data_IF_164558982508
#
_entry.id   IF_164558982508
#
_cell.length_a   1.000
_cell.length_b   1.000
_cell.length_c   1.000
_cell.angle_alpha   90.00
_cell.angle_beta   90.00
_cell.angle_gamma   90.00
#
_symmetry.space_group_name_H-M   'P 1'
#
loop_
_entity.id
_entity.type
_entity.pdbx_description
1 polymer ?
#
# COMPACT_ATOMS: atom_id res chain seq x y z
N UNK A 1 3.92 -4.27 -2.96
CA UNK A 1 3.31 -6.09 -2.46
C UNK A 1 2.22 -6.31 -3.25
N UNK A 2 2.01 -7.70 -3.54
CA UNK A 2 0.78 -7.92 -4.47
C UNK A 2 0.42 -7.54 -5.87
N UNK A 3 -0.22 -8.52 -6.48
CA UNK A 3 -0.22 -8.05 -8.02
C UNK A 3 -1.81 -8.41 -8.36
N UNK A 4 -2.74 -7.82 -7.60
CA UNK A 4 -3.78 -7.29 -8.08
C UNK A 4 -4.49 -6.54 -8.58
N UNK A 5 -5.31 -5.90 -8.97
CA UNK A 5 -6.22 -4.90 -9.69
C UNK A 5 -5.61 -2.97 -9.19
N UNK A 6 -5.40 -3.33 -8.00
CA UNK A 6 -5.37 -2.32 -6.89
C UNK A 6 -3.67 -2.28 -7.31
N UNK A 7 -2.98 -3.07 -7.16
CA UNK A 7 -1.08 -2.98 -7.58
C UNK A 7 -0.92 -1.96 -8.66
N UNK A 8 -1.51 -2.54 -9.94
CA UNK A 8 -2.08 -1.68 -11.20
C UNK A 8 -2.12 -0.06 -10.65
N UNK A 9 -2.99 0.38 -10.10
CA UNK A 9 -2.93 1.37 -9.49
C UNK A 9 -2.02 1.85 -8.94
N UNK A 10 -2.00 1.44 -7.83
CA UNK A 10 0.06 1.93 -7.71
C UNK A 10 0.96 1.92 -8.07
N UNK A 11 1.14 1.14 -8.96
CA UNK A 11 2.09 1.46 -9.94
C UNK A 11 2.01 2.61 -11.46
N UNK A 12 0.66 3.11 -11.58
CA UNK A 12 0.46 3.88 -12.54
C UNK A 12 1.21 5.55 -11.28
N UNK A 13 0.37 5.48 -9.88
CA UNK A 13 0.48 6.66 -8.94
C UNK A 13 2.81 6.25 -8.79
N UNK A 14 3.16 5.20 -8.97
CA UNK A 14 4.71 5.10 -8.69
C UNK A 14 5.20 6.25 -9.70
N UNK A 15 4.68 5.68 -10.96
CA UNK A 15 5.27 6.21 -12.15
C UNK A 15 5.16 7.96 -12.04
N UNK A 16 3.81 8.14 -11.72
CA UNK A 16 3.92 9.89 -11.66
C UNK A 16 4.80 10.39 -10.59
N UNK A 17 5.28 9.66 -9.40
CA UNK A 17 6.29 9.55 -8.82
C UNK A 17 7.90 10.06 -9.04
N UNK A 18 8.04 9.73 -10.16
CA UNK A 18 8.99 9.02 -10.79
C UNK A 18 9.80 7.73 -10.70
N UNK A 19 9.23 6.61 -10.31
CA UNK A 19 9.51 5.21 -9.83
C UNK A 19 9.14 4.41 -10.49
N UNK A 20 9.82 4.40 -12.21
CA UNK A 20 9.19 3.42 -13.43
C UNK A 20 10.15 1.95 -13.26
N UNK A 21 11.13 1.66 -12.06
CA UNK A 21 11.16 0.21 -12.15
C UNK A 21 11.29 -0.40 -10.95
N UNK A 22 9.68 -0.43 -10.27
CA UNK A 22 9.16 -0.65 -8.85
C UNK A 22 9.29 -2.40 -9.04
N UNK A 23 10.15 -2.78 -7.83
CA UNK A 23 9.80 -4.44 -7.26
C UNK A 23 8.17 -4.42 -7.13
N UNK A 24 8.29 -5.81 -7.57
CA UNK A 24 6.74 -6.11 -7.31
C UNK A 24 6.30 -7.66 -6.58
N UNK A 25 6.66 -7.62 -5.42
CA UNK A 25 6.35 -9.33 -5.05
C UNK A 25 4.96 -9.88 -4.67
N UNK A 26 4.85 -10.77 -5.87
CA UNK A 26 3.68 -11.84 -5.67
C UNK A 26 4.10 -12.83 -4.80
N UNK A 27 2.47 -13.71 -4.90
CA UNK A 27 2.81 -15.20 -3.98
C UNK A 27 2.83 -16.05 -5.21
N UNK A 28 2.61 -15.62 -6.36
CA UNK A 28 2.61 -16.15 -7.38
C UNK A 28 2.72 -15.82 -9.58
N UNK A 29 4.09 -15.67 -9.18
CA UNK A 29 4.89 -14.96 -10.36
C UNK A 29 3.93 -15.76 -11.93
N UNK A 30 3.34 -17.05 -12.08
CA UNK A 30 2.52 -16.90 -12.94
C UNK A 30 1.26 -16.21 -13.29
N UNK A 31 1.11 -15.76 -12.10
CA UNK A 31 -0.48 -14.68 -11.92
C UNK A 31 -0.23 -13.24 -12.45
N UNK A 32 1.21 -12.67 -12.48
CA UNK A 32 1.39 -11.13 -12.94
C UNK A 32 1.28 -10.70 -13.89
N UNK A 33 0.93 -12.24 -15.09
CA UNK A 33 1.12 -11.48 -16.30
C UNK A 33 0.20 -10.17 -16.82
N UNK A 34 -1.31 -10.44 -16.04
CA UNK A 34 -2.18 -9.10 -16.43
C UNK A 34 -1.62 -7.46 -15.87
N UNK A 35 -0.94 -7.70 -14.45
CA UNK A 35 -0.79 -6.76 -14.27
C UNK A 35 0.71 -6.28 -14.87
N UNK A 36 1.58 -6.78 -15.64
CA UNK A 36 2.81 -6.81 -16.65
C UNK A 36 2.10 -6.09 -17.60
N UNK A 37 1.13 -6.79 -18.51
CA UNK A 37 0.51 -5.87 -19.52
C UNK A 37 0.34 -4.65 -19.06
N UNK A 38 -0.16 -4.20 -17.89
CA UNK A 38 -0.85 -3.08 -17.37
C UNK A 38 0.38 -2.22 -17.23
N UNK A 39 1.45 -2.32 -16.71
CA UNK A 39 2.16 -1.51 -16.51
C UNK A 39 3.33 -1.48 -17.40
N UNK A 40 3.65 -1.89 -18.28
CA UNK A 40 3.58 -1.71 -19.83
C UNK A 40 3.27 -0.17 -20.58
N UNK A 41 2.11 -0.82 -20.92
CA UNK A 41 0.91 0.49 -21.23
C UNK A 41 1.03 1.96 -20.19
N UNK A 42 1.74 1.64 -19.30
CA UNK A 42 2.07 3.19 -18.39
C UNK A 42 3.26 3.43 -18.46
N UNK A 43 4.17 2.92 -19.41
CA UNK A 43 5.54 2.92 -19.09
C UNK A 43 6.83 2.65 -18.08
N UNK A 44 6.03 1.48 -17.38
CA UNK A 44 6.00 0.70 -15.75
C UNK A 44 6.71 -0.20 -16.12
N UNK A 45 8.11 -0.48 -15.86
CA UNK A 45 9.26 -1.85 -16.26
C UNK A 45 9.10 -2.51 -14.91
N UNK A 46 7.80 -3.15 -14.09
CA UNK A 46 7.82 -3.80 -12.66
C UNK A 46 8.68 -5.10 -12.89
N UNK A 47 10.02 -5.33 -11.64
CA UNK A 47 10.72 -6.17 -11.51
C UNK A 47 9.60 -7.34 -10.31
N UNK A 48 9.50 -8.41 -11.09
CA UNK A 48 8.42 -9.29 -10.28
C UNK A 48 9.52 -10.49 -9.62
N UNK A 49 9.51 -10.76 -8.49
CA UNK A 49 9.89 -11.19 -7.36
C UNK A 49 8.52 -12.46 -6.46
N UNK A 50 9.38 -13.44 -6.19
CA UNK A 50 8.63 -13.83 -4.61
C UNK A 50 8.20 -13.17 -3.55
N UNK A 51 7.19 -13.08 -2.77
CA UNK A 51 6.87 -12.82 -1.99
C UNK A 51 7.28 -13.18 -0.94
N UNK A 52 8.13 -14.31 -0.75
CA UNK A 52 8.76 -15.34 0.14
C UNK A 52 10.40 -14.12 0.59
N UNK A 53 11.01 -13.72 -0.19
CA UNK A 53 11.86 -12.42 -0.48
C UNK A 53 11.35 -11.39 0.02
N UNK A 54 10.19 -11.14 0.75
CA UNK A 54 9.29 -9.77 1.32
C UNK A 54 10.52 -9.13 2.16
N UNK A 55 11.06 -9.66 3.23
CA UNK A 55 11.56 -8.69 4.70
C UNK A 55 13.00 -7.88 4.05
N UNK A 56 13.61 -9.06 3.10
CA UNK A 56 14.66 -7.87 2.49
C UNK A 56 14.75 -6.87 1.65
N UNK A 57 13.96 -7.43 0.61
CA UNK A 57 13.45 -6.81 -0.14
C UNK A 57 12.60 -5.10 0.02
N UNK A 58 12.19 -5.10 1.47
CA UNK A 58 11.18 -4.05 2.01
C UNK A 58 12.33 -3.20 3.25
N UNK A 59 13.24 -4.10 3.44
CA UNK A 59 14.40 -3.62 4.32
C UNK A 59 15.39 -2.36 3.49
N UNK A 60 15.15 -2.52 2.20
CA UNK A 60 16.03 -1.39 1.32
C UNK A 60 15.36 -0.56 0.35
N UNK A 61 14.39 -0.80 0.49
CA UNK A 61 12.81 0.50 0.05
C UNK A 61 12.50 2.05 0.58
N UNK A 62 12.52 2.87 0.14
CA UNK A 62 11.76 4.03 0.84
C UNK A 62 10.40 4.33 0.83
N UNK A 63 10.34 3.57 -0.25
CA UNK A 63 8.65 3.34 -0.11
C UNK A 63 7.82 1.81 -0.46
N UNK A 64 7.09 1.74 0.23
CA UNK A 64 6.55 0.44 0.58
C UNK A 64 4.90 0.15 -0.14
N UNK A 65 4.45 -0.26 -0.98
CA UNK A 65 2.59 -0.15 -0.94
C UNK A 65 2.45 -1.48 -0.63
N UNK A 66 1.08 -1.97 0.17
CA UNK A 66 0.74 -3.41 0.76
C UNK A 66 -0.40 -3.06 -0.40
N UNK A 67 -0.63 -4.04 -1.12
CA UNK A 67 -2.02 -4.04 -1.96
C UNK A 67 -2.52 -5.52 -1.82
N UNK A 68 -1.77 -6.39 -0.67
CA UNK A 68 -2.46 -7.92 -0.15
C UNK A 68 -3.61 -7.90 1.07
N UNK A 69 -4.48 -8.77 0.27
CA UNK A 69 -5.73 -8.92 1.30
C UNK A 69 -5.49 -8.75 2.33
N UNK A 70 -6.17 -8.71 3.49
CA UNK A 70 -6.37 -8.86 4.82
C UNK A 70 -5.27 -10.01 5.24
N UNK A 71 -4.99 -9.83 6.25
CA UNK A 71 -4.07 -11.30 6.78
C UNK A 71 -3.18 -11.61 6.42
N UNK A 72 -3.25 -11.17 4.72
CA UNK A 72 -1.86 -11.70 3.96
C UNK A 72 -0.22 -11.40 3.82
N UNK A 73 0.12 -10.43 4.89
CA UNK A 73 0.97 -10.08 5.59
C UNK A 73 1.58 -10.42 6.27
N UNK A 74 0.98 -11.03 7.27
CA UNK A 74 1.27 -11.31 8.72
C UNK A 74 2.36 -11.65 8.77
N UNK A 75 2.63 -12.42 8.42
CA UNK A 75 3.95 -13.61 8.07
C UNK A 75 5.40 -12.72 8.47
N UNK A 76 5.31 -11.79 6.83
CA UNK A 76 5.83 -10.08 7.15
C UNK A 76 5.63 -9.40 7.92
N UNK A 77 4.66 -9.21 8.58
CA UNK A 77 4.33 -8.12 9.97
C UNK A 77 5.32 -9.50 11.42
N UNK A 78 5.03 -10.80 11.60
CA UNK A 78 5.86 -11.32 12.20
C UNK A 78 7.23 -11.33 12.30
N UNK A 79 7.87 -11.19 10.84
CA UNK A 79 9.18 -10.98 10.64
C UNK A 79 10.05 -9.84 11.13
N UNK A 80 9.13 -8.95 10.88
CA UNK A 80 9.86 -7.01 11.51
C UNK A 80 9.82 -7.10 12.63
N UNK A 81 8.60 -8.07 13.26
CA UNK A 81 9.21 -7.95 14.71
C UNK A 81 9.69 -8.33 15.54
N UNK A 82 10.67 -9.60 14.85
CA UNK A 82 11.35 -10.78 15.40
C UNK A 82 12.89 -9.48 15.35
N UNK A 83 13.05 -8.46 14.75
CA UNK A 83 14.85 -7.94 14.71
C UNK A 83 14.52 -6.96 13.72
N UNK A 84 15.84 -6.03 14.01
CA UNK A 84 16.00 -5.23 13.82
C UNK A 84 16.89 -5.42 12.37
N UNK A 85 17.96 -6.46 12.16
CA UNK A 85 18.18 -6.90 10.95
C UNK A 85 17.47 -6.77 9.45
N UNK A 86 15.64 -6.41 9.70
CA UNK A 86 15.05 -5.85 8.33
C UNK A 86 14.49 -4.81 8.52
N UNK A 87 15.12 -4.18 9.86
CA UNK A 87 14.09 -2.92 10.09
C UNK A 87 13.82 -2.06 8.70
N UNK A 88 12.56 -0.90 8.24
CA UNK A 88 12.59 -0.90 7.15
C UNK A 88 14.05 0.83 7.22
N UNK A 89 14.49 1.49 6.28
CA UNK A 89 15.51 2.53 6.34
C UNK A 89 14.35 3.35 7.35
N UNK A 90 15.45 4.40 7.85
CA UNK A 90 14.94 5.43 8.08
C UNK A 90 13.80 6.41 7.75
N UNK A 91 12.74 6.69 8.27
CA UNK A 91 11.89 7.37 7.39
C UNK A 91 11.30 6.63 6.20
N UNK A 92 11.59 5.60 6.13
CA UNK A 92 10.18 4.34 4.88
C UNK A 92 8.84 4.51 5.08
N UNK A 93 8.56 4.40 4.22
CA UNK A 93 7.08 4.90 4.00
C UNK A 93 6.07 3.19 3.58
N UNK A 94 5.48 3.16 4.23
CA UNK A 94 4.59 1.86 4.26
C UNK A 94 2.61 2.60 3.80
N UNK A 95 2.34 2.25 2.84
CA UNK A 95 1.12 2.54 2.25
C UNK A 95 0.44 1.06 2.40
N UNK A 96 -0.62 0.78 3.74
CA UNK A 96 -1.40 -0.33 3.91
C UNK A 96 -2.45 0.12 3.57
N UNK A 97 -2.69 -0.57 2.22
CA UNK A 97 -4.50 -0.62 1.46
C UNK A 97 -5.37 -1.54 2.25
N UNK A 98 -5.07 -2.40 2.81
CA UNK A 98 -5.90 -3.06 3.80
C UNK A 98 -6.76 -2.38 5.17
N UNK A 99 -7.68 -2.14 5.48
CA UNK A 99 -8.58 -1.63 6.12
C UNK A 99 -9.28 -2.26 7.42
N UNK A 100 -9.04 -3.52 7.72
CA UNK A 100 -9.65 -4.35 7.80
C UNK A 100 -8.50 -6.08 8.11
N UNK A 101 -7.88 -6.29 9.36
CA UNK A 101 -8.59 -5.77 11.03
C UNK A 101 -7.79 -4.33 10.73
N UNK A 102 -7.88 -3.07 11.20
CA UNK A 102 -7.22 -1.74 11.84
C UNK A 102 -6.63 -1.80 13.37
N UNK A 103 -5.64 -1.28 13.06
CA UNK A 103 -4.73 -1.38 12.49
C UNK A 103 -4.25 -2.84 11.97
N UNK A 104 -3.78 -3.11 10.68
CA UNK A 104 -3.11 -4.39 9.81
C UNK A 104 -2.49 -4.76 11.15
N UNK A 105 -1.67 -6.19 10.99
CA UNK A 105 -0.14 -6.39 11.95
C UNK A 105 0.68 -5.76 11.23
N UNK A 106 0.61 -5.21 9.93
CA UNK A 106 1.99 -4.95 8.97
C UNK A 106 2.27 -3.42 9.05
N UNK A 107 1.13 -2.91 9.03
CA UNK A 107 0.74 -1.44 9.52
C UNK A 107 1.54 -1.21 11.05
N UNK A 108 1.05 -2.18 12.04
CA UNK A 108 1.71 -1.84 13.41
C UNK A 108 3.27 -2.62 13.49
N UNK A 109 3.51 -3.38 12.83
CA UNK A 109 5.07 -3.38 13.21
C UNK A 109 5.78 -2.70 12.13
N UNK A 110 5.63 -2.40 11.33
CA UNK A 110 6.34 -1.44 10.35
C UNK A 110 6.78 -0.02 11.44
N UNK A 111 5.48 0.69 12.15
CA UNK A 111 5.60 1.65 13.12
C UNK A 111 6.68 1.13 14.75
N UNK A 112 6.21 0.31 14.83
CA UNK A 112 7.13 -0.31 15.64
C UNK A 112 8.62 -0.98 15.17
N UNK A 113 9.18 -0.69 14.31
CA UNK A 113 10.31 -0.79 13.54
C UNK A 113 10.95 0.01 12.79
N UNK A 114 10.40 1.56 13.16
CA UNK A 114 10.62 2.93 13.06
C UNK A 114 10.38 3.53 11.64
N UNK A 115 9.39 2.75 11.07
CA UNK A 115 8.85 3.37 9.84
C UNK A 115 7.62 4.25 9.99
N UNK A 116 7.29 4.95 8.66
CA UNK A 116 6.11 5.71 8.67
C UNK A 116 5.09 4.84 7.97
N UNK A 117 4.03 4.60 8.45
CA UNK A 117 2.71 3.70 7.48
C UNK A 117 1.46 4.55 7.91
N UNK A 118 1.22 4.91 6.15
CA UNK A 118 -0.22 5.16 5.83
C UNK A 118 -0.73 4.37 6.05
N UNK A 119 -2.32 4.28 6.44
CA UNK A 119 -3.31 3.52 6.11
C UNK A 119 -4.16 3.61 5.28
N UNK A 120 -5.28 2.59 4.40
CA UNK A 120 -5.63 2.53 3.52
C UNK A 120 -6.71 3.49 3.11
N UNK A 121 -7.21 3.80 4.48
CA UNK A 121 -8.64 5.14 4.24
C UNK A 121 -8.28 5.82 3.96
N UNK A 122 -7.18 7.20 4.23
CA UNK A 122 -6.10 8.01 3.27
C UNK A 122 -6.33 7.61 1.90
N UNK A 123 -5.92 6.56 1.70
CA UNK A 123 -6.38 6.71 0.29
C UNK A 123 -7.55 6.88 -0.54
N UNK A 124 -8.48 6.07 0.53
CA UNK A 124 -10.17 5.96 -0.04
C UNK A 124 -10.69 7.72 0.04
N UNK A 125 -9.97 8.12 1.11
CA UNK A 125 -10.52 9.46 1.17
C UNK A 125 -10.03 10.49 -0.11
N UNK A 126 -8.95 10.15 -0.44
CA UNK A 126 -8.15 11.16 -1.81
C UNK A 126 -9.10 10.17 -2.74
N UNK A 127 -9.39 9.51 -3.10
CA UNK A 127 -10.07 8.46 -3.74
C UNK A 127 -11.54 9.43 -4.64
N UNK A 128 -12.25 9.24 -3.12
CA UNK A 128 -13.47 9.63 -2.64
C UNK A 128 -13.52 11.42 -3.38
N UNK A 129 -12.73 12.08 -2.82
CA UNK A 129 -12.64 13.79 -3.17
C UNK A 129 -12.43 13.69 -5.05
N UNK A 130 -11.74 12.82 -5.64
CA UNK A 130 -11.69 13.07 -7.12
C UNK A 130 -12.58 12.84 -7.83
N UNK A 131 -13.69 11.14 -7.03
CA UNK A 131 -14.99 11.22 -7.69
C UNK A 131 -15.61 12.60 -7.84
N UNK A 132 -15.74 13.24 -6.38
CA UNK A 132 -16.59 14.01 -6.61
C UNK A 132 -15.98 15.35 -8.15
N UNK A 133 -14.77 15.30 -7.77
CA UNK A 133 -14.43 16.45 -8.89
C UNK A 133 -15.12 15.72 -10.21
N UNK A 134 -14.73 14.58 -10.42
CA UNK A 134 -14.85 14.20 -11.97
C UNK A 134 -16.66 13.93 -12.02
N UNK A 135 -17.21 13.82 -11.26
CA UNK A 135 -18.95 13.68 -11.15
C UNK A 135 -19.57 14.91 -11.25
N UNK A 136 -18.84 16.13 -10.69
CA UNK A 136 -19.39 17.71 -10.60
C UNK A 136 -18.83 18.61 -10.81
N UNK A 137 -17.35 18.27 -11.20
CA UNK A 137 -16.71 19.51 -12.34
C UNK A 137 -16.04 20.06 -11.01
N UNK A 138 -16.52 19.83 -9.63
CA UNK A 138 -15.50 21.02 -8.69
C UNK A 138 -14.89 20.13 -7.76
N UNK A 139 -14.19 20.84 -6.97
CA UNK A 139 -13.42 20.69 -6.29
C UNK A 139 -13.86 19.59 -5.04
N UNK A 140 -13.66 18.15 -4.44
CA UNK A 140 -14.05 17.50 -3.23
C UNK A 140 -13.65 18.28 -2.48
N UNK A 141 -14.91 18.23 -1.07
CA UNK A 141 -14.50 19.05 0.28
C UNK A 141 -13.70 18.23 0.88
N UNK A 142 -12.24 18.31 0.48
CA UNK A 142 -11.67 17.13 1.36
C UNK A 142 -11.65 17.49 2.90
N UNK A 143 -11.50 18.19 3.49
CA UNK A 143 -11.63 18.60 4.89
C UNK A 143 -12.72 18.40 5.33
N UNK A 144 -13.94 18.46 4.87
CA UNK A 144 -14.87 17.81 5.34
C UNK A 144 -15.26 16.67 5.19
N UNK A 145 -15.00 15.96 4.06
CA UNK A 145 -14.99 14.49 3.88
C UNK A 145 -14.08 13.80 4.87
N UNK A 146 -12.51 14.24 5.16
CA UNK A 146 -11.78 13.70 6.08
C UNK A 146 -12.09 14.03 7.72
N UNK A 147 -13.13 14.58 7.81
CA UNK A 147 -13.92 15.02 9.50
C UNK A 147 -14.84 14.02 8.97
N UNK A 148 -15.74 13.47 8.48
CA UNK A 148 -16.40 12.49 8.15
C UNK A 148 -16.17 11.14 8.38
N UNK A 149 -15.08 10.76 7.48
CA UNK A 149 -13.95 9.69 7.94
C UNK A 149 -13.60 9.66 9.00
N UNK A 150 -12.95 10.71 9.66
CA UNK A 150 -12.66 10.22 11.49
C UNK A 150 -13.74 9.86 12.41
N UNK A 151 -14.91 11.05 12.40
CA UNK A 151 -15.79 10.58 12.92
C UNK A 151 -16.57 9.18 12.72
N UNK A 152 -16.43 8.21 11.72
CA UNK A 152 -17.26 7.02 11.05
C UNK A 152 -15.89 6.05 11.73
N UNK A 153 -14.41 6.55 11.69
CA UNK A 153 -13.75 5.72 12.30
C UNK A 153 -13.87 5.49 13.60
N UNK A 154 -13.89 6.62 14.10
CA UNK A 154 -14.52 6.48 15.84
C UNK A 154 -15.43 6.00 16.36
N UNK A 155 -16.74 5.28 15.32
CA UNK A 155 -17.85 4.93 15.94
C UNK A 155 -17.46 3.58 15.38
N UNK A 156 -16.86 2.87 14.60
CA UNK A 156 -16.70 1.27 14.32
C UNK A 156 -15.57 1.26 15.51
N UNK A 157 -15.12 1.34 16.92
CA UNK A 157 -14.60 0.69 17.25
C UNK A 157 -14.71 -1.22 16.85
N UNK A 158 -13.80 -1.75 16.75
CA UNK A 158 -13.76 -3.47 15.97
C UNK A 158 -14.65 -3.78 17.21
N UNK A 159 -15.39 -4.65 16.82
CA UNK A 159 -16.45 -5.40 17.64
C UNK A 159 -15.55 -6.90 18.20
#
# INVERSE_FOLDING_TARGET
>A
LGAGATAASALAALAELGCTVPVVLARSLGRTGALARAAHRMGVEPVFRSLDGALDATAGADLVVSTLPPRAADDLAAGLAAGAAHAPRPGAVLLDVAYDPRPTALHTAWLGSGGVAVPGERMLLHQAAEQVRLMTGRPGPLAAMDAALEANLRGHSPR
#
